data_IF_999924794306
#
_entry.id   IF_999924794306
#
_cell.length_a   1.000
_cell.length_b   1.000
_cell.length_c   1.000
_cell.angle_alpha   90.00
_cell.angle_beta   90.00
_cell.angle_gamma   90.00
#
_symmetry.space_group_name_H-M   'P 1'
#
loop_
_entity.id
_entity.type
_entity.pdbx_description
1 polymer ?
#
# COMPACT_ATOMS: atom_id res chain seq x y z
N UNK A 1 -4.23 -14.17 4.69
CA UNK A 1 -2.81 -13.76 4.77
C UNK A 1 -3.16 -12.31 4.31
N UNK A 2 -2.61 -11.22 4.76
CA UNK A 2 -2.91 -9.68 4.27
C UNK A 2 -1.33 -9.04 4.03
N UNK A 3 -0.90 -8.57 3.51
CA UNK A 3 0.10 -7.31 3.81
C UNK A 3 -0.20 -5.80 3.27
N UNK A 4 -0.09 -5.23 3.78
CA UNK A 4 -0.37 -3.23 2.78
C UNK A 4 1.35 -3.11 2.52
N UNK A 5 1.40 -2.35 1.46
CA UNK A 5 2.18 -2.01 0.64
C UNK A 5 2.06 -0.77 0.21
N UNK A 6 2.93 0.40 0.15
CA UNK A 6 2.58 1.70 -0.60
C UNK A 6 3.61 1.93 -1.50
N UNK A 7 3.14 2.48 -2.61
CA UNK A 7 3.94 2.99 -3.50
C UNK A 7 3.68 3.77 -4.57
N UNK A 8 4.54 4.71 -5.24
CA UNK A 8 3.99 5.99 -5.62
C UNK A 8 3.47 5.67 -6.77
N UNK A 9 2.50 6.51 -6.97
CA UNK A 9 1.79 6.37 -8.56
C UNK A 9 1.44 8.00 -9.22
N UNK A 10 1.52 7.48 -10.91
CA UNK A 10 1.87 8.95 -11.39
C UNK A 10 0.67 9.49 -11.90
N UNK A 11 0.42 10.56 -12.81
CA UNK A 11 -0.85 11.00 -13.01
C UNK A 11 -1.59 10.34 -13.24
N UNK A 12 -1.62 9.34 -14.12
CA UNK A 12 -2.72 8.20 -14.89
C UNK A 12 -3.15 7.04 -13.78
N UNK A 13 -2.50 7.21 -12.40
CA UNK A 13 -2.74 6.24 -10.70
C UNK A 13 -2.23 5.39 -11.11
N UNK A 14 -1.15 5.13 -12.27
CA UNK A 14 -0.24 3.63 -12.28
C UNK A 14 0.97 3.51 -11.23
N UNK A 15 1.00 2.61 -10.57
CA UNK A 15 2.21 2.33 -9.39
C UNK A 15 3.79 2.42 -10.40
N UNK A 16 4.36 3.76 -9.68
CA UNK A 16 5.89 3.55 -9.90
C UNK A 16 6.55 3.49 -9.27
N UNK A 17 7.62 3.42 -9.68
CA UNK A 17 9.55 2.55 -8.71
C UNK A 17 9.55 2.00 -8.11
N UNK A 18 10.41 1.73 -6.79
CA UNK A 18 10.24 0.79 -5.73
C UNK A 18 9.10 1.09 -4.55
N UNK A 19 8.81 -0.14 -4.25
CA UNK A 19 7.86 -0.14 -2.99
C UNK A 19 8.58 1.17 -1.83
N UNK A 20 7.51 1.85 -1.13
CA UNK A 20 8.27 2.57 -0.37
C UNK A 20 7.61 2.40 0.94
N UNK A 21 6.95 1.28 1.19
CA UNK A 21 7.08 0.61 2.42
C UNK A 21 6.10 -0.50 2.64
N UNK A 22 6.12 -1.59 3.23
CA UNK A 22 5.08 -2.81 3.44
C UNK A 22 4.87 -3.39 4.84
N UNK A 23 3.81 -3.60 5.13
CA UNK A 23 3.82 -4.74 6.32
C UNK A 23 3.24 -5.61 6.39
N UNK A 24 3.14 -7.02 6.85
CA UNK A 24 2.48 -8.37 6.92
C UNK A 24 1.95 -8.31 8.08
N UNK A 25 0.39 -8.77 8.00
CA UNK A 25 -0.36 -9.15 8.76
C UNK A 25 -1.12 -10.21 8.65
N UNK A 26 -0.28 -11.68 9.59
CA UNK A 26 -1.34 -12.51 9.63
C UNK A 26 -2.53 -12.11 10.56
N UNK A 27 -3.32 -13.90 10.34
CA UNK A 27 -4.50 -13.66 10.60
C UNK A 27 -4.04 -13.70 12.13
N UNK A 28 -3.16 -14.62 12.39
CA UNK A 28 -2.90 -14.80 14.54
C UNK A 28 -2.33 -13.12 14.65
N UNK A 29 -2.39 -12.69 14.32
CA UNK A 29 -1.35 -11.15 15.14
C UNK A 29 -2.27 -10.41 15.39
N UNK A 30 -3.57 -10.07 15.00
CA UNK A 30 -4.65 -9.15 15.27
C UNK A 30 -4.57 -7.67 15.01
N UNK A 31 -3.85 -7.21 15.06
CA UNK A 31 -3.22 -5.59 14.98
C UNK A 31 -1.68 -5.20 14.29
N UNK A 32 -1.39 -5.19 13.39
CA UNK A 32 -0.34 -4.49 13.00
C UNK A 32 0.18 -3.19 12.65
N UNK A 33 1.41 -2.89 13.15
CA UNK A 33 1.70 -1.12 12.62
C UNK A 33 2.82 -1.42 11.97
N UNK A 34 2.43 0.36 11.41
CA UNK A 34 3.92 0.59 10.42
C UNK A 34 4.00 2.00 10.56
N UNK A 35 5.04 3.04 10.55
CA UNK A 35 5.27 3.88 10.09
C UNK A 35 6.36 4.25 9.44
N UNK A 36 5.25 5.05 8.29
CA UNK A 36 6.66 5.74 7.02
C UNK A 36 6.31 6.70 7.44
N UNK A 37 8.03 7.59 6.91
CA UNK A 37 7.85 8.76 6.53
C UNK A 37 7.85 9.03 4.96
N UNK A 38 6.99 9.49 4.44
CA UNK A 38 6.65 9.96 3.41
C UNK A 38 6.96 10.97 2.34
N UNK A 39 7.78 11.44 1.30
CA UNK A 39 7.89 12.46 0.81
C UNK A 39 6.46 13.08 0.43
N UNK A 40 6.46 14.33 -0.35
CA UNK A 40 5.60 14.87 -0.94
C UNK A 40 4.52 14.30 -2.30
N UNK A 41 3.72 13.53 -2.37
CA UNK A 41 3.20 12.89 -3.59
C UNK A 41 1.66 12.14 -3.26
N UNK A 42 1.49 11.52 -4.51
CA UNK A 42 0.16 10.46 -4.61
C UNK A 42 0.90 9.02 -4.66
N UNK A 43 0.30 8.09 -3.71
CA UNK A 43 0.81 7.36 -3.31
C UNK A 43 -0.51 6.05 -3.84
N UNK A 44 0.01 4.95 -3.81
CA UNK A 44 -1.45 3.63 -4.27
C UNK A 44 -1.15 3.11 -2.73
N UNK A 45 -2.26 2.32 -2.03
CA UNK A 45 -2.24 1.83 -0.79
C UNK A 45 -2.36 0.42 -1.31
N UNK A 46 -2.23 -1.07 -0.69
CA UNK A 46 -2.63 -2.22 -1.33
C UNK A 46 -2.35 -3.35 -0.87
N UNK A 47 -2.88 -4.46 -0.95
CA UNK A 47 -2.52 -5.86 -0.59
C UNK A 47 -2.05 -6.84 -1.91
N UNK A 48 -1.02 -7.30 -1.82
CA UNK A 48 -0.07 -7.66 -2.97
C UNK A 48 -0.41 -8.99 -2.94
N UNK A 49 -1.46 -9.70 -2.12
CA UNK A 49 -1.86 -11.09 -1.79
C UNK A 49 -2.53 -11.42 -3.62
N UNK A 50 -2.62 -12.32 -4.39
CA UNK A 50 -3.14 -12.66 -5.36
C UNK A 50 -4.42 -12.19 -5.30
N UNK A 51 -5.40 -11.64 -6.50
CA UNK A 51 -6.85 -11.07 -6.41
C UNK A 51 -7.22 -10.31 -5.55
N UNK A 52 -6.33 -10.07 -4.74
CA UNK A 52 -6.89 -9.34 -3.66
C UNK A 52 -7.14 -7.38 -3.97
N UNK A 53 -6.07 -7.33 -4.79
CA UNK A 53 -6.05 -5.53 -5.46
C UNK A 53 -7.50 -5.93 -6.51
N UNK A 54 -7.75 -6.81 -7.16
CA UNK A 54 -9.33 -6.66 -7.83
C UNK A 54 -10.22 -6.95 -6.82
N UNK A 55 -10.10 -7.12 -5.82
CA UNK A 55 -11.59 -7.35 -4.60
C UNK A 55 -11.91 -6.01 -4.38
N UNK A 56 -10.52 -4.96 -4.81
CA UNK A 56 -10.70 -3.41 -4.03
C UNK A 56 -9.91 -3.40 -2.82
N UNK A 57 -9.05 -4.25 -2.32
CA UNK A 57 -8.04 -4.24 -1.56
C UNK A 57 -7.09 -2.89 -1.83
N UNK A 58 -7.73 -1.81 -2.13
CA UNK A 58 -6.34 -0.97 -2.92
C UNK A 58 -7.19 0.48 -2.24
N UNK A 59 -6.14 1.19 -1.92
CA UNK A 59 -6.46 3.00 -1.80
C UNK A 59 -5.43 3.77 -2.26
N UNK A 60 -6.25 4.94 -2.67
CA UNK A 60 -5.43 5.99 -3.01
C UNK A 60 -5.18 7.20 -2.04
N UNK A 61 -3.79 7.69 -1.64
CA UNK A 61 -3.58 8.78 -0.76
C UNK A 61 -2.60 9.78 -1.59
N UNK A 62 -2.48 11.06 -0.91
CA UNK A 62 -2.35 12.09 -1.17
C UNK A 62 -1.49 12.52 0.01
N UNK A 63 0.60 12.36 -0.34
CA UNK A 63 0.82 13.09 1.16
C UNK A 63 0.83 15.04 0.69
N UNK A 64 0.60 15.53 1.50
CA UNK A 64 1.02 17.26 1.67
C UNK A 64 2.16 17.96 1.76
#
# INVERSE_FOLDING_TARGET
MHDLRIRHINARGQMVGPIDGAVKVTPSAGISYATWHLKRGRYMVYCSMPGHFQLGMHARITVT
#
